data_IF_219091335446
#
_entry.id   IF_219091335446
#
_cell.length_a   1.000
_cell.length_b   1.000
_cell.length_c   1.000
_cell.angle_alpha   90.00
_cell.angle_beta   90.00
_cell.angle_gamma   90.00
#
_symmetry.space_group_name_H-M   'P 1'
#
loop_
_entity.id
_entity.type
_entity.pdbx_description
1 polymer ?
#
# COMPACT_ATOMS: atom_id res chain seq x y z
N UNK A 1 -47.35 -25.19 -40.60
CA UNK A 1 -47.44 -23.81 -39.93
C UNK A 1 -46.46 -23.42 -39.17
N UNK A 2 -45.12 -22.73 -39.42
CA UNK A 2 -44.04 -22.55 -38.83
C UNK A 2 -44.77 -21.25 -37.92
N UNK A 3 -44.09 -21.95 -36.36
CA UNK A 3 -44.51 -21.06 -35.26
C UNK A 3 -42.70 -20.52 -34.29
N UNK A 4 -42.08 -19.87 -35.10
CA UNK A 4 -40.78 -19.29 -34.37
C UNK A 4 -40.92 -18.90 -33.18
N UNK A 5 -39.85 -19.42 -32.25
CA UNK A 5 -40.16 -18.70 -30.75
C UNK A 5 -40.07 -16.89 -30.80
N UNK A 6 -40.93 -16.74 -30.14
CA UNK A 6 -40.88 -14.70 -29.68
C UNK A 6 -39.85 -14.82 -28.72
N UNK A 7 -38.98 -13.60 -29.61
CA UNK A 7 -37.67 -13.44 -28.72
C UNK A 7 -38.16 -12.78 -27.21
N UNK A 8 -37.25 -13.39 -26.39
CA UNK A 8 -37.68 -12.91 -24.94
C UNK A 8 -37.22 -11.51 -24.48
N UNK A 9 -38.08 -10.65 -23.82
CA UNK A 9 -37.87 -8.96 -24.17
C UNK A 9 -36.31 -8.89 -23.28
N UNK A 10 -35.63 -8.05 -24.03
CA UNK A 10 -34.62 -7.58 -23.51
C UNK A 10 -34.68 -6.15 -22.61
N UNK A 11 -33.94 -5.69 -21.01
CA UNK A 11 -34.44 -4.61 -20.59
C UNK A 11 -34.03 -3.35 -21.29
N UNK A 12 -33.61 -3.35 -22.69
CA UNK A 12 -33.28 -2.74 -23.83
C UNK A 12 -34.70 -1.96 -24.16
N UNK A 13 -36.06 -2.82 -23.75
CA UNK A 13 -37.31 -2.50 -24.56
C UNK A 13 -38.10 -1.28 -23.72
N UNK A 14 -37.49 -1.06 -22.43
CA UNK A 14 -38.36 -0.27 -21.66
C UNK A 14 -37.80 1.51 -21.71
N UNK A 15 -36.83 1.46 -22.49
CA UNK A 15 -36.68 3.04 -22.77
C UNK A 15 -37.00 3.90 -24.11
N UNK A 16 -37.91 4.62 -24.46
CA UNK A 16 -38.44 5.34 -25.80
C UNK A 16 -36.89 5.85 -26.24
N UNK A 17 -35.85 5.27 -26.23
CA UNK A 17 -35.20 6.12 -27.00
C UNK A 17 -33.93 5.01 -27.38
N UNK A 18 -32.96 5.12 -28.10
CA UNK A 18 -31.75 4.02 -28.80
C UNK A 18 -30.87 4.05 -27.05
N UNK A 19 -30.43 2.96 -27.42
CA UNK A 19 -29.48 2.82 -25.78
C UNK A 19 -28.12 3.72 -25.84
N UNK A 20 -27.39 3.78 -26.85
CA UNK A 20 -26.56 4.35 -27.04
C UNK A 20 -26.47 5.37 -26.84
N UNK A 21 -27.37 6.41 -27.47
CA UNK A 21 -27.62 7.60 -27.02
C UNK A 21 -28.25 8.07 -25.43
N UNK A 22 -29.06 7.42 -25.09
CA UNK A 22 -29.58 7.72 -23.94
C UNK A 22 -27.60 7.45 -23.10
N UNK A 23 -26.70 6.49 -23.04
CA UNK A 23 -25.52 6.28 -22.52
C UNK A 23 -24.73 7.39 -22.71
N UNK A 24 -24.67 7.68 -23.63
CA UNK A 24 -23.91 8.98 -24.09
C UNK A 24 -24.52 10.32 -23.77
N UNK A 25 -25.45 10.41 -23.65
CA UNK A 25 -26.12 11.86 -22.75
C UNK A 25 -25.81 11.39 -20.88
N UNK A 26 -25.92 10.53 -20.45
CA UNK A 26 -25.85 10.30 -19.03
C UNK A 26 -24.45 10.26 -18.82
N UNK A 27 -23.46 9.60 -19.56
CA UNK A 27 -21.91 10.25 -19.72
C UNK A 27 -21.62 11.57 -19.76
N UNK A 28 -22.20 12.21 -20.61
CA UNK A 28 -21.64 13.83 -20.99
C UNK A 28 -22.50 14.62 -19.88
N UNK A 29 -23.63 14.21 -19.75
CA UNK A 29 -23.99 15.10 -18.60
C UNK A 29 -23.49 14.65 -17.06
N UNK A 30 -23.18 13.27 -16.40
CA UNK A 30 -22.27 12.90 -15.35
C UNK A 30 -20.94 14.30 -15.20
N UNK A 31 -19.75 14.33 -16.58
CA UNK A 31 -18.64 14.78 -16.63
C UNK A 31 -18.63 15.97 -16.92
N UNK A 32 -19.54 16.85 -17.40
CA UNK A 32 -20.14 17.92 -17.20
C UNK A 32 -20.49 19.00 -15.92
N UNK A 33 -21.41 17.71 -15.68
CA UNK A 33 -22.02 18.17 -14.40
C UNK A 33 -20.76 18.22 -12.72
N UNK A 34 -19.77 17.27 -12.70
CA UNK A 34 -18.55 16.96 -12.00
C UNK A 34 -17.73 17.88 -12.35
N UNK A 35 -17.38 18.28 -13.71
CA UNK A 35 -16.57 19.56 -13.95
C UNK A 35 -16.97 20.93 -13.43
N UNK A 36 -18.65 21.34 -13.53
CA UNK A 36 -18.92 22.43 -13.20
C UNK A 36 -18.87 22.47 -11.43
N UNK A 37 -19.32 21.54 -10.74
CA UNK A 37 -18.96 21.33 -9.43
C UNK A 37 -17.90 21.52 -8.88
N UNK A 38 -16.93 20.87 -9.74
CA UNK A 38 -15.28 21.15 -8.87
C UNK A 38 -14.44 22.35 -9.47
N UNK A 39 -15.57 23.18 -10.25
CA UNK A 39 -15.29 24.38 -10.60
C UNK A 39 -15.46 25.51 -9.38
N UNK A 40 -16.47 25.42 -9.17
CA UNK A 40 -17.51 25.90 -8.14
C UNK A 40 -16.99 26.14 -6.81
N UNK A 41 -16.86 24.44 -6.66
CA UNK A 41 -16.07 24.36 -5.03
C UNK A 41 -14.38 24.69 -5.55
N UNK A 42 -13.72 24.93 -6.04
CA UNK A 42 -12.66 25.75 -6.08
C UNK A 42 -12.74 27.21 -5.93
N UNK A 43 -13.82 27.74 -6.80
CA UNK A 43 -13.82 29.55 -6.72
C UNK A 43 -13.91 29.18 -4.73
N UNK A 44 -15.44 29.21 -4.62
CA UNK A 44 -15.81 28.71 -3.13
C UNK A 44 -14.49 28.89 -2.12
N UNK A 45 -13.73 27.91 -2.56
CA UNK A 45 -12.46 27.65 -1.53
C UNK A 45 -11.38 28.96 -1.44
N UNK A 46 -11.67 29.51 -3.30
CA UNK A 46 -10.57 30.66 -3.11
C UNK A 46 -11.32 31.98 -2.32
N UNK A 47 -12.95 32.14 -2.49
CA UNK A 47 -12.92 32.73 -1.44
C UNK A 47 -13.73 32.90 -0.35
N UNK A 48 -13.17 31.85 0.13
CA UNK A 48 -13.65 31.38 2.12
C UNK A 48 -14.60 31.15 2.14
N UNK A 49 -15.98 30.78 1.30
CA UNK A 49 -17.24 30.94 1.71
C UNK A 49 -17.35 28.95 1.82
N UNK A 50 -18.06 29.16 2.55
CA UNK A 50 -18.39 27.40 3.22
C UNK A 50 -18.79 26.99 2.27
N UNK A 51 -18.28 25.73 2.35
CA UNK A 51 -18.70 24.72 1.68
C UNK A 51 -20.07 24.21 1.46
N UNK A 52 -20.46 24.19 2.55
CA UNK A 52 -22.02 23.64 2.97
C UNK A 52 -22.89 24.37 2.47
N UNK A 53 -22.59 25.83 2.43
CA UNK A 53 -23.49 26.84 1.60
C UNK A 53 -23.87 26.60 0.08
N UNK A 54 -24.95 26.20 -0.15
CA UNK A 54 -25.20 25.45 -1.72
C UNK A 54 -26.06 26.25 -2.16
N UNK A 55 -26.06 26.87 -3.49
CA UNK A 55 -26.66 27.32 -4.01
C UNK A 55 -28.20 26.60 -5.10
N UNK A 56 -28.85 27.01 -5.45
CA UNK A 56 -29.93 26.20 -6.31
C UNK A 56 -29.00 25.33 -7.41
N UNK A 57 -28.32 26.33 -8.13
CA UNK A 57 -27.85 25.59 -9.42
C UNK A 57 -26.93 24.61 -9.12
N UNK A 58 -26.09 24.36 -7.92
CA UNK A 58 -25.40 23.69 -7.14
C UNK A 58 -26.14 22.49 -6.67
N UNK A 59 -26.94 22.83 -6.03
CA UNK A 59 -27.80 21.27 -5.80
C UNK A 59 -29.00 20.57 -6.99
N UNK A 60 -29.47 21.38 -8.14
CA UNK A 60 -29.65 20.88 -8.96
C UNK A 60 -28.01 19.97 -9.51
N UNK A 61 -27.22 20.61 -9.47
CA UNK A 61 -25.80 19.44 -9.96
C UNK A 61 -25.73 18.28 -9.38
N UNK A 62 -25.94 18.48 -8.19
CA UNK A 62 -25.37 17.06 -7.20
C UNK A 62 -26.83 16.16 -7.40
N UNK A 63 -27.93 16.45 -7.69
CA UNK A 63 -28.79 16.00 -8.07
C UNK A 63 -28.70 15.03 -9.50
N UNK A 64 -28.52 16.21 -9.94
CA UNK A 64 -27.97 15.50 -11.77
C UNK A 64 -26.83 14.57 -11.96
N UNK A 65 -25.88 15.01 -10.74
CA UNK A 65 -24.72 13.97 -10.74
C UNK A 65 -24.92 12.46 -10.15
N UNK A 66 -25.85 12.53 -9.53
CA UNK A 66 -26.28 11.55 -8.08
C UNK A 66 -27.44 10.28 -9.55
N UNK A 67 -27.96 11.03 -9.75
CA UNK A 67 -29.24 10.67 -10.87
C UNK A 67 -28.27 9.79 -12.56
N UNK A 68 -27.40 10.38 -12.87
CA UNK A 68 -26.64 10.17 -13.74
C UNK A 68 -25.37 8.59 -13.16
N UNK A 69 -24.92 8.80 -12.24
CA UNK A 69 -24.19 7.77 -11.51
C UNK A 69 -24.87 6.74 -10.93
N UNK A 70 -26.31 6.67 -11.01
CA UNK A 70 -27.31 5.50 -10.55
C UNK A 70 -27.14 4.94 -12.03
N UNK A 71 -27.88 6.00 -12.90
CA UNK A 71 -28.00 5.24 -14.35
C UNK A 71 -27.11 4.58 -14.55
N UNK A 72 -25.60 4.98 -14.97
CA UNK A 72 -24.37 4.45 -15.01
C UNK A 72 -24.20 3.31 -14.22
N UNK A 73 -24.02 3.05 -13.34
CA UNK A 73 -24.18 1.80 -12.46
C UNK A 73 -24.77 0.95 -12.43
N UNK A 74 -26.30 1.38 -12.70
CA UNK A 74 -27.62 0.32 -12.95
C UNK A 74 -27.40 -0.61 -14.61
N UNK A 75 -26.92 0.75 -15.53
CA UNK A 75 -26.78 0.09 -16.59
C UNK A 75 -25.30 -0.63 -17.66
N UNK A 76 -24.76 0.07 -16.59
CA UNK A 76 -23.06 -1.22 -17.04
C UNK A 76 -22.51 -2.05 -15.97
N UNK A 77 -23.44 -1.89 -15.20
CA UNK A 77 -23.23 -3.17 -13.99
C UNK A 77 -24.12 -4.35 -15.10
N UNK A 78 -25.05 -3.86 -15.75
CA UNK A 78 -25.82 -5.40 -16.27
C UNK A 78 -25.09 -6.18 -17.59
N UNK A 79 -24.24 -5.72 -18.10
CA UNK A 79 -23.49 -5.69 -18.76
C UNK A 79 -21.62 -6.36 -18.81
N UNK A 80 -21.85 -5.97 -17.41
CA UNK A 80 -21.00 -6.43 -16.86
C UNK A 80 -20.64 -7.99 -16.24
N UNK A 81 -22.07 -8.08 -15.66
CA UNK A 81 -22.89 -9.63 -14.88
C UNK A 81 -23.22 -10.58 -16.12
N UNK A 82 -24.04 -9.99 -17.27
CA UNK A 82 -24.68 -10.92 -18.16
C UNK A 82 -22.84 -11.25 -18.94
N UNK A 83 -21.75 -10.16 -19.06
CA UNK A 83 -20.11 -11.05 -19.69
C UNK A 83 -19.89 -12.25 -19.08
N UNK A 84 -20.38 -12.42 -18.07
CA UNK A 84 -19.50 -13.49 -16.60
C UNK A 84 -20.68 -14.83 -17.23
N UNK A 85 -21.92 -14.51 -17.36
CA UNK A 85 -22.86 -15.71 -17.69
C UNK A 85 -23.07 -15.88 -19.04
N UNK A 86 -22.51 -15.40 -20.08
CA UNK A 86 -22.21 -15.66 -21.13
C UNK A 86 -21.14 -16.48 -21.89
N UNK A 87 -20.26 -16.35 -20.94
CA UNK A 87 -19.13 -17.33 -21.21
C UNK A 87 -19.01 -19.02 -21.19
N UNK A 88 -20.48 -19.15 -20.62
CA UNK A 88 -20.38 -20.63 -20.77
C UNK A 88 -21.20 -21.88 -21.81
N UNK A 89 -21.16 -20.94 -22.93
CA UNK A 89 -21.84 -21.49 -24.09
C UNK A 89 -20.88 -21.45 -25.33
N UNK A 90 -20.79 -22.29 -26.35
CA UNK A 90 -19.91 -22.08 -27.48
C UNK A 90 -18.43 -21.88 -27.31
N UNK A 91 -17.38 -22.67 -27.82
CA UNK A 91 -17.41 -23.50 -28.97
C UNK A 91 -16.70 -24.64 -28.61
N UNK A 92 -16.50 -25.74 -28.77
CA UNK A 92 -16.19 -26.88 -28.88
C UNK A 92 -15.94 -27.52 -30.31
N UNK A 93 -14.65 -27.54 -30.66
CA UNK A 93 -14.21 -28.53 -32.22
C UNK A 93 -12.69 -28.87 -31.82
N UNK A 94 -12.39 -29.55 -31.82
CA UNK A 94 -11.16 -30.54 -32.27
C UNK A 94 -9.63 -30.23 -31.39
N UNK A 95 -9.58 -30.88 -30.53
CA UNK A 95 -8.35 -32.33 -30.34
C UNK A 95 -8.75 -33.29 -29.66
N UNK A 96 -8.04 -34.58 -30.24
CA UNK A 96 -8.45 -35.86 -29.42
C UNK A 96 -7.26 -36.16 -28.34
N UNK A 97 -7.24 -36.31 -27.66
CA UNK A 97 -5.92 -37.83 -26.95
C UNK A 97 -6.86 -38.27 -25.55
N UNK A 98 -7.41 -39.48 -25.86
CA UNK A 98 -8.24 -40.48 -24.95
C UNK A 98 -6.97 -40.54 -23.67
N UNK A 99 -7.41 -40.61 -22.14
CA UNK A 99 -7.48 -41.73 -21.75
C UNK A 99 -8.11 -41.28 -20.25
N UNK A 100 -8.68 -42.86 -20.07
CA UNK A 100 -9.54 -42.97 -18.66
C UNK A 100 -9.54 -42.05 -17.90
N UNK A 101 -10.16 -41.58 -16.49
CA UNK A 101 -10.80 -41.96 -15.24
C UNK A 101 -12.05 -41.47 -14.70
N UNK A 102 -12.55 -42.14 -14.29
CA UNK A 102 -14.20 -42.28 -13.76
C UNK A 102 -14.82 -40.94 -13.14
N UNK A 103 -16.25 -40.72 -13.01
CA UNK A 103 -17.08 -40.03 -12.62
C UNK A 103 -16.90 -40.06 -11.20
N UNK A 104 -16.92 -38.62 -10.67
CA UNK A 104 -17.06 -38.13 -9.46
C UNK A 104 -18.65 -37.23 -9.51
N UNK A 105 -19.58 -37.27 -8.78
CA UNK A 105 -20.62 -36.66 -8.55
C UNK A 105 -20.34 -36.04 -7.76
N UNK A 106 -21.20 -34.76 -8.12
CA UNK A 106 -20.90 -33.19 -7.22
C UNK A 106 -21.58 -33.51 -6.39
N UNK A 107 -21.04 -32.85 -4.75
CA UNK A 107 -21.37 -33.13 -3.54
C UNK A 107 -22.55 -32.10 -3.49
N UNK A 108 -23.68 -32.98 -2.67
CA UNK A 108 -24.61 -32.09 -2.08
C UNK A 108 -24.34 -31.47 -0.76
N UNK A 109 -24.65 -30.05 -0.29
CA UNK A 109 -24.69 -29.51 0.76
C UNK A 109 -24.61 -29.95 2.07
N UNK A 110 -23.54 -30.31 2.72
CA UNK A 110 -23.51 -30.98 4.06
C UNK A 110 -24.03 -30.02 5.35
N UNK A 111 -24.92 -30.53 5.71
CA UNK A 111 -25.31 -29.91 7.43
C UNK A 111 -24.24 -29.71 8.21
N UNK A 112 -23.37 -28.33 8.75
CA UNK A 112 -22.47 -29.10 9.59
C UNK A 112 -23.20 -28.63 11.27
N UNK A 113 -23.30 -30.17 11.21
CA UNK A 113 -23.46 -30.74 12.68
C UNK A 113 -22.12 -30.21 13.60
N UNK A 114 -22.13 -29.57 14.49
CA UNK A 114 -21.98 -28.96 15.87
C UNK A 114 -20.29 -29.05 16.01
N UNK A 115 -19.27 -28.35 16.16
CA UNK A 115 -18.20 -28.05 16.27
C UNK A 115 -17.29 -29.10 17.05
N UNK A 116 -16.27 -29.52 16.90
CA UNK A 116 -15.32 -30.24 17.83
C UNK A 116 -14.53 -29.08 18.36
N UNK A 117 -14.65 -29.03 19.61
CA UNK A 117 -14.18 -28.22 20.83
C UNK A 117 -12.91 -28.01 20.98
N UNK A 118 -12.18 -27.43 20.29
CA UNK A 118 -10.67 -27.17 20.19
C UNK A 118 -9.81 -27.57 21.84
N UNK A 119 -8.68 -28.64 21.01
CA UNK A 119 -8.59 -29.02 21.70
C UNK A 119 -7.31 -28.28 22.34
N UNK A 120 -7.32 -27.83 24.05
CA UNK A 120 -6.67 -26.73 24.47
C UNK A 120 -5.79 -28.02 25.47
N UNK A 121 -4.70 -28.41 24.79
CA UNK A 121 -3.41 -28.90 26.00
C UNK A 121 -2.73 -27.15 26.64
N UNK A 122 -3.13 -27.18 27.52
CA UNK A 122 -3.29 -26.13 28.84
C UNK A 122 -2.61 -27.29 29.64
N UNK A 123 -1.24 -26.60 30.57
CA UNK A 123 -0.81 -27.07 31.75
C UNK A 123 -1.73 -26.05 32.79
N UNK A 124 -1.81 -26.87 33.93
CA UNK A 124 -2.53 -25.92 34.77
C UNK A 124 -1.40 -24.89 35.23
N UNK A 125 -0.28 -25.29 34.97
CA UNK A 125 0.65 -23.34 35.13
C UNK A 125 0.21 -22.36 33.96
N UNK A 126 -0.13 -23.27 32.46
CA UNK A 126 -0.46 -21.76 31.82
C UNK A 126 -1.59 -21.31 32.17
N UNK A 127 -2.80 -22.25 32.60
CA UNK A 127 -3.53 -21.51 32.97
C UNK A 127 -4.06 -20.48 33.75
N UNK A 128 -3.27 -21.12 34.86
CA UNK A 128 -2.86 -19.59 36.41
C UNK A 128 -1.79 -18.54 35.93
N UNK A 129 -1.35 -18.42 34.98
CA UNK A 129 -0.53 -17.37 34.32
C UNK A 129 -1.44 -16.47 32.99
N UNK A 130 -2.54 -17.42 32.66
CA UNK A 130 -3.26 -16.98 31.63
C UNK A 130 -4.22 -16.20 32.37
N UNK A 131 -4.76 -16.43 33.62
CA UNK A 131 -5.52 -15.62 35.12
C UNK A 131 -4.94 -14.51 35.16
N UNK A 132 -3.66 -14.44 35.12
CA UNK A 132 -3.05 -13.40 35.85
C UNK A 132 -3.01 -12.66 35.08
N UNK A 133 -2.32 -12.65 33.26
CA UNK A 133 -2.71 -11.81 32.63
C UNK A 133 -3.62 -11.34 32.07
N UNK A 134 -4.92 -11.95 32.46
CA UNK A 134 -6.23 -11.40 32.33
C UNK A 134 -6.24 -10.42 33.44
N UNK A 135 -5.98 -10.51 34.66
CA UNK A 135 -6.48 -9.89 36.32
C UNK A 135 -5.64 -8.40 35.89
N UNK A 136 -4.45 -8.67 34.93
CA UNK A 136 -3.35 -7.46 34.59
C UNK A 136 -2.20 -7.78 35.91
N UNK A 137 -2.52 -8.80 36.65
CA UNK A 137 -1.10 -9.27 37.39
C UNK A 137 0.19 -9.28 36.89
N UNK A 138 0.00 -9.93 36.01
CA UNK A 138 1.34 -10.01 34.92
C UNK A 138 1.05 -9.04 33.72
N UNK A 139 2.25 -8.54 33.21
CA UNK A 139 2.02 -7.07 31.80
C UNK A 139 2.18 -8.49 30.31
N UNK A 140 1.42 -8.44 29.67
CA UNK A 140 1.49 -9.31 28.65
C UNK A 140 2.76 -9.23 28.00
N UNK A 141 3.27 -7.79 27.61
CA UNK A 141 4.73 -7.88 27.37
C UNK A 141 5.23 -8.24 27.97
N UNK A 142 5.51 -8.79 29.00
CA UNK A 142 6.71 -9.07 29.67
C UNK A 142 6.79 -11.22 29.68
N UNK A 143 5.89 -11.56 29.32
CA UNK A 143 5.84 -12.97 28.52
C UNK A 143 7.01 -13.55 28.21
N UNK A 144 7.51 -13.33 27.04
CA UNK A 144 8.55 -13.40 26.33
C UNK A 144 10.09 -13.60 27.44
N UNK A 145 9.91 -12.79 28.26
CA UNK A 145 11.40 -12.54 29.28
C UNK A 145 11.11 -13.17 30.80
N UNK A 146 9.87 -13.58 30.93
CA UNK A 146 9.72 -14.18 31.93
C UNK A 146 9.38 -15.61 31.47
N UNK A 147 9.28 -16.06 30.51
CA UNK A 147 9.28 -17.90 30.56
C UNK A 147 9.88 -18.35 29.32
N UNK A 148 10.86 -17.70 29.22
CA UNK A 148 12.24 -18.13 28.05
C UNK A 148 11.29 -18.72 26.90
N UNK A 149 10.27 -19.17 26.39
CA UNK A 149 9.76 -19.77 25.05
C UNK A 149 9.02 -18.31 24.63
N UNK A 150 9.07 -17.85 23.19
CA UNK A 150 8.34 -17.14 22.71
C UNK A 150 6.97 -17.74 22.18
N UNK A 151 6.77 -18.70 21.28
CA UNK A 151 6.10 -19.44 21.10
C UNK A 151 5.04 -19.76 22.43
N UNK A 152 4.96 -20.00 23.65
CA UNK A 152 4.44 -20.34 24.85
C UNK A 152 3.72 -18.81 25.24
N UNK A 153 4.65 -17.60 24.95
CA UNK A 153 4.42 -16.87 25.68
C UNK A 153 3.13 -16.18 24.23
N UNK A 154 3.33 -16.28 23.24
CA UNK A 154 2.23 -16.13 22.19
C UNK A 154 0.93 -16.78 22.30
N UNK A 155 0.97 -17.87 22.59
CA UNK A 155 -0.07 -18.61 22.94
C UNK A 155 -0.56 -18.72 24.10
N UNK A 156 -0.28 -17.95 25.70
CA UNK A 156 -1.16 -17.43 26.71
C UNK A 156 -1.59 -15.78 26.39
N UNK A 157 -0.66 -15.14 25.69
CA UNK A 157 -1.50 -13.76 24.87
C UNK A 157 -2.26 -14.06 24.27
N UNK A 158 -2.45 -15.18 23.45
CA UNK A 158 -3.80 -15.49 22.54
C UNK A 158 -4.68 -15.71 23.08
N UNK A 159 -4.46 -16.61 24.34
CA UNK A 159 -5.54 -16.92 25.02
C UNK A 159 -6.03 -16.00 26.00
N UNK A 160 -5.12 -15.37 26.37
CA UNK A 160 -5.56 -14.47 27.78
C UNK A 160 -6.27 -13.16 27.14
N UNK A 161 -6.29 -12.82 25.65
CA UNK A 161 -7.09 -12.16 24.67
C UNK A 161 -8.49 -12.16 24.33
N UNK A 162 -8.48 -13.96 24.05
CA UNK A 162 -9.66 -14.57 23.78
C UNK A 162 -10.72 -14.10 25.29
N UNK A 163 -10.30 -14.44 26.42
CA UNK A 163 -11.05 -14.11 27.87
C UNK A 163 -11.32 -12.97 27.75
N UNK A 164 -10.36 -11.89 27.62
CA UNK A 164 -10.96 -10.32 27.84
C UNK A 164 -11.62 -9.91 26.87
N UNK A 165 -11.74 -10.43 25.78
CA UNK A 165 -12.48 -9.94 24.03
C UNK A 165 -13.97 -10.45 24.43
N UNK A 166 -14.10 -11.79 24.93
CA UNK A 166 -15.17 -13.74 24.69
C UNK A 166 -14.98 -13.17 23.18
N UNK A 167 -13.86 -13.45 22.40
CA UNK A 167 -14.27 -13.28 20.70
C UNK A 167 -12.81 -14.81 20.56
N UNK A 168 -13.24 -15.51 19.58
CA UNK A 168 -12.48 -16.43 19.27
C UNK A 168 -11.89 -15.72 18.10
N UNK A 169 -10.38 -16.30 18.07
CA UNK A 169 -8.89 -16.59 17.57
C UNK A 169 -9.11 -17.22 16.35
N UNK A 170 -9.90 -17.99 16.00
CA UNK A 170 -9.83 -19.29 15.25
C UNK A 170 -9.73 -18.61 13.64
N UNK A 171 -8.94 -19.46 13.33
CA UNK A 171 -8.07 -18.86 12.01
C UNK A 171 -6.93 -18.22 11.62
N UNK A 172 -7.00 -17.46 12.70
CA UNK A 172 -5.02 -16.67 12.99
C UNK A 172 -4.40 -18.24 13.30
N UNK A 173 -3.45 -18.83 12.45
CA UNK A 173 -2.06 -19.42 12.64
C UNK A 173 -1.18 -19.11 13.93
N UNK A 174 -1.03 -20.17 15.02
CA UNK A 174 -0.12 -20.02 16.05
C UNK A 174 1.17 -21.18 15.50
N UNK A 175 1.08 -22.29 15.32
CA UNK A 175 2.02 -23.16 14.97
C UNK A 175 3.06 -22.71 13.63
N UNK A 176 4.19 -23.46 13.62
CA UNK A 176 5.08 -23.38 12.02
C UNK A 176 5.27 -21.50 11.97
N UNK A 177 6.38 -21.09 12.71
CA UNK A 177 6.15 -19.36 12.89
C UNK A 177 7.40 -19.93 14.09
N UNK A 178 8.52 -19.53 13.59
CA UNK A 178 9.71 -19.05 14.49
C UNK A 178 9.48 -17.34 15.52
N UNK A 179 9.10 -17.60 16.55
CA UNK A 179 8.47 -16.57 16.86
C UNK A 179 9.88 -16.00 17.97
N UNK A 180 11.28 -16.28 18.19
CA UNK A 180 12.31 -16.05 18.24
C UNK A 180 12.84 -15.46 17.47
N UNK A 181 12.75 -15.14 16.12
CA UNK A 181 13.23 -14.66 15.19
C UNK A 181 12.74 -13.09 15.37
N UNK A 182 11.87 -12.69 15.65
CA UNK A 182 10.93 -11.18 15.53
C UNK A 182 11.28 -10.88 16.93
N UNK A 183 11.96 -11.71 18.31
CA UNK A 183 11.78 -11.06 18.73
C UNK A 183 12.67 -9.68 19.04
N UNK A 184 12.58 -8.47 19.59
CA UNK A 184 12.72 -7.14 19.88
C UNK A 184 13.15 -6.90 18.28
N UNK A 185 13.14 -7.09 17.58
CA UNK A 185 13.21 -6.87 15.95
C UNK A 185 12.30 -6.20 15.15
N UNK A 186 11.38 -7.23 14.75
CA UNK A 186 9.88 -7.14 13.78
C UNK A 186 8.42 -6.79 14.59
N UNK A 187 8.57 -7.36 15.87
CA UNK A 187 7.31 -7.25 16.30
C UNK A 187 6.95 -7.98 17.77
N UNK A 188 6.09 -6.81 18.58
CA UNK A 188 5.88 -6.68 19.83
C UNK A 188 4.59 -7.58 20.13
N UNK A 189 5.14 -8.08 21.18
CA UNK A 189 3.58 -8.89 21.98
C UNK A 189 2.78 -9.75 20.74
N UNK A 190 2.96 -10.56 19.68
CA UNK A 190 2.81 -11.63 19.08
C UNK A 190 1.76 -12.43 19.61
N UNK A 191 0.29 -12.90 18.78
CA UNK A 191 -0.61 -13.66 18.98
C UNK A 191 -0.90 -14.80 18.33
N UNK A 192 0.22 -14.79 16.88
CA UNK A 192 -0.03 -15.53 15.94
C UNK A 192 0.38 -14.67 14.77
N UNK A 193 0.64 -14.96 13.26
CA UNK A 193 0.61 -14.65 12.10
C UNK A 193 -0.46 -14.10 11.44
N UNK A 194 -0.41 -14.02 9.97
CA UNK A 194 -1.44 -13.53 8.84
C UNK A 194 -0.27 -14.18 7.92
N UNK A 195 -1.15 -15.55 6.99
CA UNK A 195 -0.84 -15.94 5.87
C UNK A 195 -1.35 -14.96 4.66
N UNK A 196 -0.50 -14.90 3.68
CA UNK A 196 -0.76 -14.07 2.60
C UNK A 196 -0.28 -14.57 1.43
N UNK A 197 -1.51 -14.66 0.13
CA UNK A 197 -1.19 -16.07 -0.67
C UNK A 197 -0.14 -15.33 -1.34
N UNK A 198 1.04 -16.26 -2.07
CA UNK A 198 1.91 -15.76 -2.83
C UNK A 198 1.91 -16.53 -4.39
N UNK A 199 2.37 -15.66 -5.27
CA UNK A 199 2.49 -15.64 -6.54
C UNK A 199 3.50 -15.41 -7.04
N UNK A 200 3.58 -15.82 -8.49
CA UNK A 200 5.11 -15.95 -8.89
C UNK A 200 4.88 -15.58 -10.36
N UNK A 201 5.33 -13.95 -10.79
CA UNK A 201 5.25 -13.41 -12.55
C UNK A 201 6.53 -13.38 -12.93
N UNK A 202 6.45 -13.62 -13.97
CA UNK A 202 7.89 -14.08 -14.73
C UNK A 202 8.20 -15.05 -15.96
N UNK A 203 8.91 -14.89 -16.94
CA UNK A 203 10.01 -14.17 -16.29
C UNK A 203 9.79 -13.24 -16.85
N UNK A 204 10.35 -11.92 -16.38
CA UNK A 204 10.77 -10.70 -16.36
C UNK A 204 12.62 -10.28 -16.61
N UNK A 205 12.75 -10.05 -18.18
CA UNK A 205 14.02 -9.77 -18.91
C UNK A 205 14.13 -8.06 -18.66
N UNK A 206 15.21 -8.38 -18.14
CA UNK A 206 15.65 -6.73 -16.91
C UNK A 206 16.81 -6.80 -17.13
N UNK A 207 17.81 -5.85 -17.91
CA UNK A 207 18.65 -5.37 -18.12
C UNK A 207 19.64 -6.79 -18.55
N UNK A 208 19.08 -7.44 -19.56
CA UNK A 208 19.38 -8.77 -19.56
C UNK A 208 19.43 -10.39 -18.74
N UNK A 209 18.99 -9.99 -17.86
CA UNK A 209 18.77 -10.72 -16.61
C UNK A 209 17.22 -11.05 -16.99
N UNK A 210 17.18 -12.30 -16.41
CA UNK A 210 15.49 -13.15 -16.13
C UNK A 210 15.09 -13.27 -14.89
N UNK A 211 14.13 -12.55 -14.52
CA UNK A 211 13.63 -12.56 -13.16
C UNK A 211 12.47 -12.96 -13.10
N UNK A 212 12.23 -14.24 -12.13
CA UNK A 212 10.85 -14.70 -11.73
C UNK A 212 10.26 -13.68 -10.08
N UNK A 213 9.56 -13.26 -10.14
CA UNK A 213 9.41 -11.95 -8.94
C UNK A 213 7.70 -12.36 -8.27
N UNK A 214 8.27 -12.96 -6.62
CA UNK A 214 7.09 -13.03 -6.08
C UNK A 214 6.75 -12.11 -5.55
N UNK A 215 5.30 -12.42 -5.72
CA UNK A 215 4.06 -11.11 -4.86
C UNK A 215 3.49 -12.14 -4.37
N UNK A 216 3.16 -11.19 -3.04
CA UNK A 216 2.52 -11.55 -1.75
C UNK A 216 1.20 -10.80 -1.56
N UNK A 217 -0.15 -11.12 -1.98
CA UNK A 217 -1.60 -10.62 -2.63
C UNK A 217 -2.48 -11.06 -2.75
N UNK A 218 -3.63 -10.75 -2.07
CA UNK A 218 -4.89 -11.05 -1.81
C UNK A 218 -5.85 -10.33 -2.82
N UNK A 219 -5.14 -9.54 -3.72
CA UNK A 219 -6.01 -8.95 -4.99
C UNK A 219 -5.82 -10.37 -5.91
N UNK A 220 -6.87 -10.28 -6.58
CA UNK A 220 -7.73 -11.00 -7.83
C UNK A 220 -7.47 -10.99 -9.04
N UNK A 221 -6.75 -11.10 -9.68
CA UNK A 221 -6.29 -11.27 -11.31
C UNK A 221 -4.45 -10.70 -10.91
N UNK A 222 -3.80 -9.58 -10.49
CA UNK A 222 -2.92 -9.14 -9.96
C UNK A 222 -2.02 -9.38 -10.34
N UNK A 223 -1.19 -10.93 -9.72
CA UNK A 223 -0.47 -11.64 -10.56
C UNK A 223 -0.70 -12.38 -12.01
N UNK A 224 -1.88 -12.89 -12.06
CA UNK A 224 -1.98 -12.91 -13.65
C UNK A 224 -1.85 -11.95 -14.75
N UNK A 225 -2.06 -10.57 -13.91
CA UNK A 225 -1.99 -9.45 -14.90
C UNK A 225 -0.49 -8.95 -14.74
N UNK A 226 -0.02 -8.96 -14.00
CA UNK A 226 1.62 -8.33 -14.44
C UNK A 226 2.88 -9.78 -14.82
N UNK A 227 1.25 -11.04 -14.73
CA UNK A 227 2.63 -11.79 -15.41
C UNK A 227 2.62 -11.81 -16.69
N UNK A 228 1.48 -11.47 -17.86
CA UNK A 228 0.77 -11.31 -18.66
C UNK A 228 1.76 -10.16 -19.39
N UNK A 229 2.21 -8.83 -18.44
CA UNK A 229 3.20 -7.85 -18.64
C UNK A 229 4.26 -8.03 -19.15
N UNK A 230 4.38 -9.38 -18.13
CA UNK A 230 6.13 -9.75 -18.41
C UNK A 230 6.25 -10.50 -19.31
N UNK A 231 5.68 -11.16 -19.61
CA UNK A 231 5.35 -11.86 -21.02
C UNK A 231 5.68 -11.24 -22.76
N UNK A 232 4.62 -9.93 -22.41
CA UNK A 232 4.83 -9.01 -23.51
C UNK A 232 6.22 -8.16 -23.92
N UNK A 233 6.45 -7.75 -22.29
CA UNK A 233 8.47 -6.71 -22.45
C UNK A 233 9.11 -8.21 -22.59
N UNK A 234 9.12 -9.10 -22.48
CA UNK A 234 10.40 -10.46 -22.65
C UNK A 234 10.00 -10.60 -24.16
N UNK A 235 8.72 -11.13 -24.75
CA UNK A 235 8.65 -10.84 -26.33
C UNK A 235 9.24 -9.90 -27.26
N UNK A 236 8.93 -8.63 -26.29
CA UNK A 236 9.65 -7.55 -27.20
C UNK A 236 11.10 -7.63 -27.44
N UNK A 237 12.10 -8.06 -26.46
CA UNK A 237 13.60 -8.10 -26.15
C UNK A 237 13.49 -7.21 -24.78
N UNK A 238 12.69 -7.03 -23.72
CA UNK A 238 13.49 -7.19 -22.52
C UNK A 238 12.79 -5.57 -22.60
N UNK A 239 13.43 -5.07 -20.67
CA UNK A 239 13.00 -3.83 -20.33
C UNK A 239 14.82 -3.58 -20.10
N UNK A 240 15.21 -1.95 -19.61
CA UNK A 240 16.27 -1.41 -19.32
C UNK A 240 15.72 -0.52 -18.12
N UNK A 241 16.54 -0.40 -16.87
CA UNK A 241 16.25 0.41 -16.15
C UNK A 241 17.89 0.79 -15.18
N UNK A 242 17.28 2.24 -15.16
CA UNK A 242 18.70 2.68 -14.74
C UNK A 242 17.95 3.69 -12.88
N UNK A 243 19.32 2.90 -12.30
CA UNK A 243 18.99 3.78 -10.88
C UNK A 243 19.95 5.35 -11.33
N UNK A 244 19.12 6.42 -10.63
CA UNK A 244 19.03 7.96 -10.94
C UNK A 244 19.75 8.40 -9.93
N UNK A 245 19.22 7.94 -8.34
CA UNK A 245 19.65 8.47 -7.02
C UNK A 245 19.48 7.57 -6.25
N UNK A 246 20.17 7.36 -5.46
CA UNK A 246 20.27 6.39 -4.37
C UNK A 246 20.58 7.44 -2.92
N UNK A 247 19.40 7.88 -2.26
CA UNK A 247 20.24 8.41 -0.76
C UNK A 247 18.40 8.11 0.02
N UNK A 248 18.56 8.16 1.30
CA UNK A 248 17.52 7.60 2.33
C UNK A 248 17.49 9.21 3.03
N UNK A 249 16.53 9.98 3.22
CA UNK A 249 16.55 10.85 4.09
C UNK A 249 15.62 11.05 5.68
N UNK A 250 16.54 11.56 6.51
CA UNK A 250 15.67 11.78 7.59
C UNK A 250 15.72 13.63 7.59
N UNK A 251 14.47 13.91 8.39
CA UNK A 251 14.33 15.62 8.18
C UNK A 251 14.55 16.07 9.76
N UNK A 252 15.18 16.46 10.78
CA UNK A 252 14.72 17.20 11.86
C UNK A 252 13.98 18.50 11.85
N UNK A 253 13.11 18.73 13.05
CA UNK A 253 12.97 20.08 13.05
C UNK A 253 13.61 21.14 14.38
N UNK A 254 13.93 21.94 14.02
CA UNK A 254 14.37 22.53 15.16
C UNK A 254 13.86 24.28 14.97
N UNK A 255 13.94 24.75 16.64
CA UNK A 255 13.54 26.00 16.98
C UNK A 255 14.25 27.30 17.11
N UNK A 256 14.50 28.72 17.28
CA UNK A 256 15.26 29.52 18.00
C UNK A 256 13.96 30.60 18.27
N UNK A 257 14.45 31.59 19.28
CA UNK A 257 13.96 32.67 19.41
C UNK A 257 13.63 33.40 18.40
N UNK A 258 14.11 33.56 16.84
CA UNK A 258 13.95 34.53 16.36
C UNK A 258 14.39 33.67 14.51
N UNK A 259 13.53 34.35 13.88
CA UNK A 259 13.73 33.70 12.45
C UNK A 259 15.14 34.05 12.17
N UNK A 260 15.99 35.40 12.06
CA UNK A 260 17.03 35.68 11.90
C UNK A 260 18.05 34.92 12.40
N UNK A 261 18.17 33.88 13.89
CA UNK A 261 18.96 33.18 14.40
C UNK A 261 17.96 32.06 13.46
N UNK A 262 17.62 31.33 13.08
CA UNK A 262 17.04 30.13 12.43
C UNK A 262 18.03 30.31 11.30
N UNK A 263 18.44 31.26 10.05
CA UNK A 263 18.65 31.67 9.16
C UNK A 263 20.03 31.29 9.35
N UNK A 264 20.63 31.53 11.00
CA UNK A 264 22.23 31.57 10.32
C UNK A 264 22.42 30.33 10.68
N UNK A 265 21.83 29.30 11.58
CA UNK A 265 22.18 27.43 11.22
C UNK A 265 21.60 26.98 10.08
N UNK A 266 21.03 27.80 8.87
CA UNK A 266 20.51 27.47 7.70
C UNK A 266 21.96 27.35 7.13
N UNK A 267 22.08 28.95 7.40
CA UNK A 267 23.73 28.86 6.16
C UNK A 267 25.07 28.70 6.97
N UNK A 268 24.73 28.21 8.24
CA UNK A 268 26.02 27.10 8.44
C UNK A 268 25.88 25.65 7.99
N UNK A 269 24.97 25.25 8.08
CA UNK A 269 24.93 24.33 7.21
C UNK A 269 24.84 24.06 5.94
N UNK A 270 24.19 24.67 4.69
CA UNK A 270 24.23 24.63 3.76
C UNK A 270 25.97 25.40 2.90
N UNK A 271 26.95 26.04 4.20
CA UNK A 271 28.27 26.70 3.86
C UNK A 271 28.90 24.92 3.44
N UNK A 272 29.68 25.02 2.07
CA UNK A 272 30.03 23.97 1.53
C UNK A 272 31.58 23.36 2.83
N UNK A 273 32.47 24.72 3.43
CA UNK A 273 33.31 24.80 3.95
C UNK A 273 32.93 24.02 5.10
N UNK A 274 31.78 23.87 5.73
CA UNK A 274 30.90 23.21 7.29
C UNK A 274 30.76 21.52 6.72
N UNK A 275 30.25 21.36 5.58
CA UNK A 275 29.99 20.29 5.23
C UNK A 275 30.68 18.96 5.34
N UNK A 276 32.14 19.01 5.40
CA UNK A 276 32.96 18.09 5.60
C UNK A 276 33.13 17.76 6.86
N UNK A 277 33.18 18.52 7.71
CA UNK A 277 32.55 18.49 9.29
C UNK A 277 31.63 17.81 9.65
N UNK A 278 30.51 18.21 9.20
CA UNK A 278 29.37 17.58 9.58
C UNK A 278 29.23 16.67 9.02
N UNK A 279 29.67 15.95 7.54
CA UNK A 279 29.79 14.69 7.21
C UNK A 279 30.67 13.53 8.13
N UNK A 280 31.99 14.26 9.04
CA UNK A 280 32.65 13.29 9.59
C UNK A 280 31.41 13.26 10.80
N UNK A 281 31.29 13.68 11.39
CA UNK A 281 30.09 13.71 12.49
C UNK A 281 29.15 13.08 12.32
N UNK A 282 28.31 13.03 10.82
CA UNK A 282 26.87 12.20 10.94
C UNK A 282 27.60 10.32 10.74
N UNK A 283 28.77 10.38 9.89
CA UNK A 283 29.38 9.30 9.22
C UNK A 283 29.98 8.42 10.42
N UNK A 284 30.23 9.02 11.73
CA UNK A 284 30.47 8.34 13.03
C UNK A 284 29.89 7.17 13.17
N UNK A 285 28.42 7.31 13.07
CA UNK A 285 26.96 6.70 13.27
C UNK A 285 27.33 5.04 12.86
N UNK A 286 27.54 4.95 11.46
CA UNK A 286 27.79 3.84 10.95
C UNK A 286 28.79 3.81 10.00
N UNK A 287 29.38 2.48 9.51
CA UNK A 287 30.49 2.22 8.32
C UNK A 287 29.58 2.07 6.74
N UNK A 288 28.64 2.15 6.72
CA UNK A 288 27.80 2.24 6.12
C UNK A 288 27.19 4.02 5.15
N UNK A 289 26.91 4.46 6.97
CA UNK A 289 26.30 5.77 6.13
C UNK A 289 27.58 7.18 5.37
N UNK A 290 27.09 7.49 4.06
CA UNK A 290 27.38 8.54 3.70
C UNK A 290 26.57 9.60 3.60
N UNK A 291 26.24 10.90 4.64
CA UNK A 291 26.04 11.98 4.33
C UNK A 291 26.51 12.37 2.92
N UNK A 292 25.24 12.94 2.17
CA UNK A 292 25.42 12.86 0.47
C UNK A 292 24.93 14.62 0.64
N UNK A 293 24.01 14.68 1.10
CA UNK A 293 23.37 16.22 0.98
C UNK A 293 22.95 16.72 2.67
N UNK A 294 22.73 18.02 2.83
CA UNK A 294 21.79 19.01 3.90
C UNK A 294 20.86 19.91 2.97
N UNK A 295 19.78 19.68 2.84
CA UNK A 295 18.58 20.48 2.52
C UNK A 295 18.10 21.50 3.36
N UNK A 296 17.90 23.06 3.86
CA UNK A 296 16.98 23.54 4.72
C UNK A 296 15.98 23.86 4.28
N UNK A 297 14.78 24.02 4.82
CA UNK A 297 13.83 25.16 4.46
C UNK A 297 13.47 25.99 5.97
N UNK A 298 13.33 26.93 5.70
CA UNK A 298 12.73 27.78 7.17
C UNK A 298 10.91 27.70 7.16
N UNK A 299 10.18 28.16 8.49
CA UNK A 299 9.25 28.49 8.46
C UNK A 299 9.50 29.65 10.04
N UNK A 300 9.29 30.66 9.63
CA UNK A 300 9.62 31.40 10.56
C UNK A 300 10.34 31.27 12.05
N UNK A 301 10.57 30.78 12.70
CA UNK A 301 11.74 30.65 13.62
C UNK A 301 11.98 29.01 13.39
N UNK A 302 11.35 28.32 12.97
CA UNK A 302 11.57 26.94 12.62
C UNK A 302 12.05 26.68 11.47
N UNK A 303 12.97 25.59 11.09
CA UNK A 303 14.24 24.71 10.47
C UNK A 303 13.81 23.51 10.23
N UNK A 304 13.59 23.52 9.71
CA UNK A 304 13.57 21.80 8.78
C UNK A 304 14.50 21.65 8.04
N UNK A 305 15.39 20.59 8.40
CA UNK A 305 16.75 19.97 8.01
C UNK A 305 16.60 18.87 7.23
N UNK A 306 16.91 18.35 5.90
CA UNK A 306 16.80 17.47 5.24
C UNK A 306 18.40 16.85 5.10
N UNK A 307 18.69 15.96 5.71
CA UNK A 307 19.69 15.61 5.73
C UNK A 307 19.48 13.97 4.72
N UNK A 308 20.53 13.93 2.99
CA UNK A 308 20.52 12.89 2.56
C UNK A 308 21.56 12.08 2.57
N UNK A 309 21.44 10.88 3.01
CA UNK A 309 22.52 9.64 3.05
C UNK A 309 22.17 8.43 2.66
N UNK A 310 23.57 7.64 2.00
CA UNK A 310 23.53 6.40 1.26
C UNK A 310 23.94 5.50 2.31
N UNK A 311 23.04 4.15 2.33
CA UNK A 311 22.63 3.36 3.45
C UNK A 311 23.42 1.95 3.14
N UNK A 312 23.79 2.02 2.21
CA UNK A 312 24.56 0.48 1.28
C UNK A 312 23.12 -0.36 1.01
N UNK A 313 23.22 -1.33 1.02
CA UNK A 313 22.20 -2.31 0.84
C UNK A 313 20.65 -2.21 1.69
N UNK A 314 20.81 -1.56 3.12
CA UNK A 314 19.94 -1.34 4.15
C UNK A 314 18.99 0.01 3.54
N UNK A 315 17.40 -0.23 3.80
CA UNK A 315 16.82 0.77 3.45
C UNK A 315 17.02 2.01 4.63
N UNK A 316 17.43 1.70 4.95
CA UNK A 316 18.95 2.80 6.10
C UNK A 316 18.27 3.82 7.41
N UNK A 317 16.62 3.71 7.52
CA UNK A 317 16.16 4.41 8.03
C UNK A 317 16.58 4.87 9.78
N UNK A 318 16.81 3.80 10.46
CA UNK A 318 17.85 3.93 11.94
C UNK A 318 18.84 4.22 11.51
N UNK A 319 19.61 4.31 10.55
CA UNK A 319 21.16 4.55 10.34
C UNK A 319 21.20 6.14 10.25
N UNK A 320 20.51 6.72 9.45
CA UNK A 320 20.30 7.99 9.35
C UNK A 320 19.66 8.56 10.25
N UNK A 321 18.46 8.08 10.79
CA UNK A 321 18.20 9.15 12.37
C UNK A 321 19.28 8.99 13.02
N UNK A 322 20.07 8.14 13.52
CA UNK A 322 21.34 7.57 14.25
C UNK A 322 22.66 8.81 14.43
N UNK A 323 22.77 8.85 12.74
CA UNK A 323 23.58 9.87 12.04
C UNK A 323 22.80 11.21 12.30
N UNK A 324 21.31 11.73 12.04
CA UNK A 324 21.34 13.36 12.20
C UNK A 324 21.40 13.88 13.74
N UNK A 325 21.10 12.56 14.40
CA UNK A 325 21.27 13.29 16.18
C UNK A 325 22.71 12.90 16.46
N UNK A 326 23.78 12.63 16.03
CA UNK A 326 24.87 13.13 16.04
C UNK A 326 25.50 14.06 15.64
N UNK A 327 24.49 15.02 14.50
CA UNK A 327 24.66 16.06 14.39
C UNK A 327 24.24 17.04 15.16
N UNK A 328 22.81 17.02 15.33
CA UNK A 328 22.45 18.03 16.19
C UNK A 328 22.99 17.63 17.54
N UNK A 329 23.80 16.69 18.29
CA UNK A 329 24.01 16.61 18.87
C UNK A 329 25.15 17.55 19.23
N UNK A 330 25.95 17.68 18.15
CA UNK A 330 27.51 18.60 17.86
C UNK A 330 27.01 20.14 17.81
N UNK A 331 25.70 20.32 16.63
CA UNK A 331 25.70 21.78 16.50
C UNK A 331 25.23 22.11 18.28
N UNK A 332 24.81 21.85 19.01
CA UNK A 332 24.17 22.10 20.57
C UNK A 332 25.68 22.66 20.97
N UNK A 333 26.55 22.76 20.93
CA UNK A 333 28.05 23.30 21.36
C UNK A 333 27.99 24.97 21.12
N UNK A 334 27.68 24.51 19.59
CA UNK A 334 27.90 26.10 18.87
C UNK A 334 26.47 26.66 18.74
N UNK A 335 25.13 26.55 18.99
CA UNK A 335 24.12 27.06 18.70
C UNK A 335 23.13 26.31 20.30
N UNK A 336 23.31 26.74 21.79
CA UNK A 336 22.84 26.09 22.54
C UNK A 336 21.69 27.05 22.82
N UNK A 337 21.13 27.67 22.07
CA UNK A 337 19.67 28.06 21.68
C UNK A 337 18.78 27.26 21.15
N UNK A 338 19.33 26.23 20.24
CA UNK A 338 18.62 25.58 19.77
C UNK A 338 17.56 24.53 20.53
N UNK A 339 16.10 24.53 20.25
CA UNK A 339 15.46 23.54 20.56
C UNK A 339 14.97 23.40 19.70
N UNK A 340 15.59 21.44 19.74
CA UNK A 340 15.27 20.03 18.73
C UNK A 340 13.92 19.96 19.17
N UNK A 341 12.82 20.55 18.37
CA UNK A 341 11.25 19.99 18.28
C UNK A 341 11.21 18.42 18.11
N UNK A 342 11.84 18.38 16.93
CA UNK A 342 11.86 16.27 16.89
C UNK A 342 12.89 16.06 15.76
N UNK A 343 13.19 15.16 15.81
CA UNK A 343 14.02 14.23 14.92
C UNK A 343 13.65 14.06 13.47
N UNK A 344 12.05 13.97 13.42
CA UNK A 344 11.51 14.37 12.13
C UNK A 344 10.56 14.83 11.75
N UNK A 345 10.64 15.98 11.54
CA UNK A 345 9.81 17.07 11.27
C UNK A 345 8.24 16.86 10.05
N UNK A 346 8.49 15.76 9.36
CA UNK A 346 7.44 15.41 8.37
C UNK A 346 8.24 16.20 6.55
N UNK A 347 9.45 16.66 6.97
CA UNK A 347 10.00 17.31 5.60
C UNK A 347 11.06 16.11 5.24
N UNK A 348 11.14 15.16 5.88
CA UNK A 348 11.77 14.01 4.87
C UNK A 348 11.31 13.62 3.35
N UNK A 349 10.22 13.38 3.44
CA UNK A 349 8.59 12.28 4.44
C UNK A 349 8.46 10.95 4.08
N UNK A 350 8.65 10.42 5.50
CA UNK A 350 8.32 9.03 5.35
C UNK A 350 6.58 8.89 5.92
N UNK A 351 6.55 7.84 4.57
CA UNK A 351 5.03 7.22 5.25
C UNK A 351 3.85 8.11 4.92
N UNK A 352 4.22 9.27 3.80
CA UNK A 352 2.88 10.59 3.71
C UNK A 352 3.58 10.83 2.57
N UNK A 353 2.49 11.35 1.42
CA UNK A 353 2.13 11.61 0.68
C UNK A 353 3.22 13.24 0.32
N UNK A 354 4.13 13.49 -0.07
CA UNK A 354 4.46 14.59 -0.52
C UNK A 354 5.55 15.14 -1.75
N UNK A 355 5.05 16.32 -2.02
CA UNK A 355 5.73 16.97 -2.95
C UNK A 355 7.53 17.01 -3.53
N UNK A 356 8.23 17.16 -1.98
CA UNK A 356 9.62 16.86 -2.04
C UNK A 356 10.34 15.90 -2.12
N UNK A 357 9.22 14.33 -1.87
CA UNK A 357 9.84 13.32 -1.90
C UNK A 357 9.64 12.78 -3.67
N UNK A 358 8.54 13.45 -4.39
CA UNK A 358 8.23 13.26 -5.67
C UNK A 358 9.73 14.03 -6.75
N UNK A 359 9.89 15.24 -6.08
CA UNK A 359 10.64 16.06 -7.07
C UNK A 359 12.27 15.98 -6.68
N UNK A 360 12.54 15.78 -5.25
CA UNK A 360 13.81 15.36 -5.22
C UNK A 360 14.28 14.10 -5.13
N UNK A 361 13.55 13.20 -5.17
CA UNK A 361 13.77 11.79 -4.45
C UNK A 361 13.71 11.53 -3.25
N UNK A 362 13.54 10.06 -2.92
CA UNK A 362 14.32 9.56 -1.76
C UNK A 362 14.23 8.28 -1.96
N UNK A 363 15.06 7.55 -1.29
CA UNK A 363 15.66 5.92 -1.37
C UNK A 363 15.80 6.22 -2.50
N UNK A 364 15.31 4.91 -3.33
CA UNK A 364 15.77 5.05 -5.04
C UNK A 364 15.08 5.35 -6.12
N UNK A 365 15.24 6.62 -6.66
CA UNK A 365 15.14 7.07 -7.93
C UNK A 365 15.17 5.92 -9.03
N UNK A 366 14.44 5.29 -9.67
CA UNK A 366 14.78 4.41 -10.80
C UNK A 366 13.62 4.93 -12.06
N UNK A 367 14.05 4.43 -12.53
CA UNK A 367 13.09 4.41 -14.27
C UNK A 367 13.63 3.98 -15.18
N UNK A 368 12.29 3.03 -15.94
CA UNK A 368 12.41 2.02 -16.82
C UNK A 368 11.68 1.82 -18.06
N UNK A 369 12.47 1.26 -18.83
CA UNK A 369 11.38 1.63 -20.29
C UNK A 369 11.42 -0.07 -21.02
N UNK A 370 10.57 0.04 -21.95
CA UNK A 370 10.27 -1.16 -22.74
C UNK A 370 9.60 -0.37 -24.26
N UNK A 371 10.06 -1.42 -25.23
CA UNK A 371 8.80 -1.27 -26.56
C UNK A 371 8.46 -2.57 -26.70
N UNK A 372 7.15 -2.51 -26.79
CA UNK A 372 6.42 -3.22 -27.07
C UNK A 372 6.39 -3.58 -28.23
N UNK A 373 6.29 -4.53 -29.52
CA UNK A 373 6.15 -4.86 -30.78
C UNK A 373 4.62 -4.95 -31.16
N UNK A 374 4.16 -4.69 -32.42
CA UNK A 374 2.95 -4.21 -33.00
C UNK A 374 1.97 -5.45 -32.67
N UNK A 375 2.47 -6.51 -33.07
CA UNK A 375 1.92 -8.09 -33.06
C UNK A 375 1.83 -8.69 -31.31
N UNK A 376 2.96 -8.18 -30.64
CA UNK A 376 2.44 -8.73 -28.98
C UNK A 376 1.70 -7.91 -28.94
N UNK A 377 1.14 -6.70 -28.70
CA UNK A 377 0.23 -6.08 -28.37
C UNK A 377 -1.32 -6.47 -28.72
N UNK A 378 -1.24 -6.93 -30.21
CA UNK A 378 -2.40 -7.33 -30.36
C UNK A 378 -2.68 -8.37 -29.63
N UNK A 379 -1.70 -9.40 -29.90
CA UNK A 379 -2.04 -11.48 -29.38
C UNK A 379 -2.16 -11.06 -27.79
N UNK A 380 -1.42 -11.02 -26.96
CA UNK A 380 -1.27 -10.19 -25.47
C UNK A 380 -2.11 -9.58 -24.92
N UNK A 381 -2.14 -7.58 -25.44
CA UNK A 381 -2.72 -7.08 -24.46
C UNK A 381 -4.27 -6.86 -25.41
N UNK A 382 -4.50 -7.43 -26.08
CA UNK A 382 -6.08 -7.32 -26.79
C UNK A 382 -6.08 -6.30 -27.08
N UNK A 383 -5.68 -5.30 -26.73
CA UNK A 383 -5.79 -3.63 -27.28
C UNK A 383 -5.30 -3.46 -28.92
N UNK A 384 -6.84 -3.40 -29.25
CA UNK A 384 -6.55 -2.67 -30.58
C UNK A 384 -6.80 -1.11 -31.38
N UNK A 385 -5.61 -0.65 -31.56
CA UNK A 385 -5.88 1.21 -31.67
C UNK A 385 -6.40 1.37 -33.19
#
# INVERSE_FOLDING_TARGET
VNRSPSPIPKASDALPLPLYLTNGIFFSLFFCVAYFLLHRWRDKIRSSTPLHVVTLSEIAAIVSLIASFIYLLGFFGIDFVQSFIGSSRVDEDNFTLEDDVKHHSKPKPRTMNLLPTAVTFTSEKDEEIVKSVVSGSIPSYSLESKLGDCRRAASIRRQALERKTGRSLLGLPLEGFDYESILGQCCEMPIGYVQVPVGIAGPLLLNGGEYMVPMATTEGCLVASTNRGCKAIFASGGATAILLKDGMTRAPVVRFGSAARASHLKFFLEDPINFDALSIVFNKSSRFARLQSIQCSIAGKNLYIRFTCSTGDAMGMNMVSKGVQNVLDFLQIDFPDMEVIGISGNFCSDKKPFAVNWIEGRGKSVVCESVIGSEVVMVIEKVGF
#
